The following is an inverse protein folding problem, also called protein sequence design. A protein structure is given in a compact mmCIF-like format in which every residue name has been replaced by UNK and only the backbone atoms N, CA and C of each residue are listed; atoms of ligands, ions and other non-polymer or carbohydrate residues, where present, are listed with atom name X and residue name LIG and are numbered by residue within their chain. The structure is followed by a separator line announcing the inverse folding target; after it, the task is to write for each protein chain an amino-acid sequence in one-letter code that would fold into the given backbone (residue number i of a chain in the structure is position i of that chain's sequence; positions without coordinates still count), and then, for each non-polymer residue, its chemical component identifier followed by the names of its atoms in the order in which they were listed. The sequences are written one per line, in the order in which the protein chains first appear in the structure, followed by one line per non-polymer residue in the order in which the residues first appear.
data_IF_564457528367
#
_entry.id   IF_564457528367
#
_cell.length_a   1.000
_cell.length_b   1.000
_cell.length_c   1.000
_cell.angle_alpha   90.00
_cell.angle_beta   90.00
_cell.angle_gamma   90.00
#
_symmetry.space_group_name_H-M   'P 1'
#
loop_
_entity.id
_entity.type
_entity.pdbx_description
1 polymer ?
#
# COMPACT_ATOMS: atom_id res chain seq x y z
N UNK A 1 -17.84 34.31 5.80
CA UNK A 1 -17.79 33.31 5.65
C UNK A 1 -17.39 32.23 7.40
N UNK A 2 -17.65 31.97 7.84
CA UNK A 2 -17.74 31.30 9.25
C UNK A 2 -16.34 29.97 9.01
N UNK A 3 -15.93 29.63 8.76
CA UNK A 3 -14.97 28.54 8.57
C UNK A 3 -15.29 27.88 10.07
N UNK A 4 -16.34 26.94 10.01
CA UNK A 4 -16.40 26.33 11.00
C UNK A 4 -15.24 25.68 11.52
N UNK A 5 -14.56 25.29 12.47
CA UNK A 5 -13.44 24.46 12.36
C UNK A 5 -13.46 22.84 12.57
N UNK A 6 -12.62 22.16 11.54
CA UNK A 6 -13.08 20.97 11.38
C UNK A 6 -13.32 20.26 12.37
N UNK A 7 -14.44 19.07 12.79
CA UNK A 7 -14.68 18.37 13.93
C UNK A 7 -13.43 17.32 14.36
N UNK A 8 -13.94 17.28 15.23
CA UNK A 8 -13.01 16.91 16.12
C UNK A 8 -12.75 15.36 15.47
N UNK A 9 -13.66 14.33 15.02
CA UNK A 9 -13.87 12.96 14.39
C UNK A 9 -13.24 13.47 13.14
N UNK A 10 -12.99 14.98 12.24
CA UNK A 10 -12.27 14.98 11.01
C UNK A 10 -10.81 15.28 11.06
N UNK A 11 -10.04 15.66 12.70
CA UNK A 11 -8.94 15.79 13.00
C UNK A 11 -8.44 14.24 13.24
N UNK A 12 -8.77 13.79 13.79
CA UNK A 12 -8.48 12.07 14.31
C UNK A 12 -8.63 11.08 13.17
N UNK A 13 -9.80 11.42 11.84
CA UNK A 13 -9.68 10.65 10.80
C UNK A 13 -8.52 10.98 10.24
N UNK A 14 -8.44 12.60 9.67
CA UNK A 14 -6.62 13.01 9.03
C UNK A 14 -5.73 11.71 9.67
N UNK A 15 -5.71 12.30 11.07
CA UNK A 15 -4.15 11.52 11.50
C UNK A 15 -3.94 10.17 11.27
N UNK A 16 -5.21 9.14 10.59
CA UNK A 16 -5.63 7.91 11.12
C UNK A 16 -5.27 7.63 9.39
N UNK A 17 -5.86 8.31 8.65
CA UNK A 17 -5.82 7.81 7.08
C UNK A 17 -4.41 8.44 6.29
N UNK A 18 -3.37 9.44 7.13
CA UNK A 18 -2.03 10.04 7.02
C UNK A 18 -0.97 8.90 7.59
N UNK A 19 -1.20 8.34 8.87
CA UNK A 19 -0.28 7.26 9.38
C UNK A 19 -0.32 5.75 8.93
N UNK A 20 -1.51 5.56 8.53
CA UNK A 20 -2.27 4.54 7.21
C UNK A 20 -2.06 4.50 6.03
N UNK A 21 -1.26 5.74 5.29
CA UNK A 21 -1.16 5.29 4.20
C UNK A 21 -0.24 4.30 3.69
N UNK A 22 -0.29 3.86 2.39
CA UNK A 22 0.13 2.79 1.71
C UNK A 22 1.22 2.26 1.79
N UNK A 23 2.10 3.42 1.64
CA UNK A 23 3.88 2.96 1.92
C UNK A 23 4.31 2.89 3.43
N UNK A 24 3.54 3.52 4.36
CA UNK A 24 3.85 3.17 6.15
C UNK A 24 3.49 1.95 6.25
N UNK A 25 1.94 1.74 6.23
CA UNK A 25 1.39 0.32 6.29
C UNK A 25 2.39 -0.72 5.84
N UNK A 26 2.81 -0.69 4.62
CA UNK A 26 4.09 -1.68 4.26
C UNK A 26 5.04 -1.87 4.75
N UNK A 27 5.91 -0.48 5.23
CA UNK A 27 7.24 -0.20 5.85
C UNK A 27 6.55 -1.14 7.21
N UNK A 28 5.60 -1.05 8.21
CA UNK A 28 5.10 -1.41 9.24
C UNK A 28 5.42 -3.15 9.38
N UNK A 29 4.63 -3.30 8.54
CA UNK A 29 4.63 -5.02 8.09
C UNK A 29 6.19 -5.22 7.50
N UNK A 30 6.83 -4.75 6.51
CA UNK A 30 8.38 -5.63 6.46
C UNK A 30 9.64 -4.87 7.64
N UNK A 31 9.10 -4.08 8.05
CA UNK A 31 9.77 -3.87 9.47
C UNK A 31 9.91 -5.12 10.35
N UNK A 32 8.16 -5.71 10.51
CA UNK A 32 7.32 -6.35 11.53
C UNK A 32 7.68 -7.62 11.40
N UNK A 33 7.92 -8.33 9.65
CA UNK A 33 8.72 -9.63 9.58
C UNK A 33 9.69 -9.40 9.20
N UNK A 34 10.36 -8.29 9.17
CA UNK A 34 12.09 -8.83 9.06
C UNK A 34 12.55 -8.96 10.60
N UNK A 35 12.04 -8.16 11.45
CA UNK A 35 12.77 -8.07 13.40
C UNK A 35 11.93 -9.88 13.74
N UNK A 36 10.39 -10.67 13.31
CA UNK A 36 9.81 -11.93 13.50
C UNK A 36 11.02 -12.90 13.07
N UNK A 37 11.44 -12.81 11.60
CA UNK A 37 12.24 -14.07 10.59
C UNK A 37 13.23 -13.81 10.58
N UNK A 38 13.46 -12.85 11.06
CA UNK A 38 15.40 -12.54 10.38
C UNK A 38 16.16 -12.14 11.62
N UNK A 39 17.44 -12.29 11.52
CA UNK A 39 18.56 -12.16 12.46
C UNK A 39 18.96 -10.22 12.05
N UNK A 40 18.49 -9.68 12.96
CA UNK A 40 19.03 -8.43 12.88
C UNK A 40 20.00 -8.09 11.70
N UNK A 41 21.23 -8.92 11.40
CA UNK A 41 21.77 -8.75 10.07
C UNK A 41 21.05 -9.00 8.97
N UNK A 42 20.52 -9.99 8.51
CA UNK A 42 19.74 -10.48 7.63
C UNK A 42 18.37 -9.90 7.43
N UNK A 43 17.75 -9.20 8.06
CA UNK A 43 16.72 -8.23 8.60
C UNK A 43 16.98 -7.18 7.65
N UNK A 44 18.45 -6.32 8.09
CA UNK A 44 19.15 -5.41 7.26
C UNK A 44 19.24 -5.76 5.81
N UNK A 45 19.71 -6.79 5.42
CA UNK A 45 20.04 -6.85 4.13
C UNK A 45 18.47 -7.61 3.45
N UNK A 46 17.81 -7.95 3.63
CA UNK A 46 16.39 -8.15 3.48
C UNK A 46 15.48 -7.14 2.94
N UNK A 47 15.42 -6.12 4.16
CA UNK A 47 14.84 -4.99 3.71
C UNK A 47 15.36 -3.90 3.72
N UNK A 48 16.51 -3.87 3.43
CA UNK A 48 17.51 -2.43 3.21
C UNK A 48 17.16 -2.36 1.46
N UNK A 49 17.65 -3.41 0.88
CA UNK A 49 16.69 -3.01 -1.00
C UNK A 49 15.55 -2.85 -1.10
N UNK A 50 14.56 -3.13 -0.13
CA UNK A 50 13.01 -2.56 -0.27
C UNK A 50 12.94 -0.79 -0.12
N UNK A 51 13.64 -0.76 1.14
CA UNK A 51 13.85 0.84 1.32
C UNK A 51 14.16 1.77 0.25
N UNK A 52 15.75 1.13 -0.26
CA UNK A 52 16.40 1.89 -1.36
C UNK A 52 15.83 1.74 -2.73
N UNK A 53 15.37 1.08 -2.61
CA UNK A 53 14.68 0.84 -4.65
C UNK A 53 13.20 1.05 -4.69
N UNK A 54 12.73 1.01 -3.91
CA UNK A 54 11.37 0.98 -3.86
C UNK A 54 10.70 2.38 -2.86
N UNK A 55 10.57 1.84 -1.52
CA UNK A 55 10.31 3.18 -0.80
C UNK A 55 10.55 4.46 -0.64
N UNK A 56 12.05 4.79 -0.69
CA UNK A 56 12.71 5.90 -0.75
C UNK A 56 12.48 6.97 -2.27
N UNK A 57 12.53 6.14 -3.36
CA UNK A 57 12.56 6.72 -4.72
C UNK A 57 11.01 7.12 -5.44
N UNK A 58 10.10 6.36 -4.31
CA UNK A 58 8.07 6.75 -4.39
C UNK A 58 8.22 7.70 -3.43
N UNK A 59 8.72 7.64 -2.39
CA UNK A 59 8.32 9.12 -1.70
C UNK A 59 9.16 10.20 -1.80
N UNK A 60 10.69 10.46 -2.56
CA UNK A 60 11.16 11.67 -3.64
C UNK A 60 10.60 11.86 -4.58
N UNK A 61 9.72 11.17 -5.42
CA UNK A 61 8.86 11.17 -6.78
C UNK A 61 7.47 11.80 -6.07
N UNK A 62 6.71 11.67 -4.96
CA UNK A 62 5.39 12.30 -4.85
C UNK A 62 6.20 14.15 -3.91
N UNK A 63 6.68 13.71 -3.30
CA UNK A 63 7.67 15.16 -2.54
C UNK A 63 8.05 15.85 -4.05
N UNK A 64 8.65 15.54 -4.92
CA UNK A 64 9.22 16.34 -5.67
C UNK A 64 8.07 16.55 -6.86
N UNK A 65 6.91 15.75 -7.32
CA UNK A 65 5.89 16.46 -7.93
C UNK A 65 5.02 17.12 -7.43
N UNK A 66 4.90 17.38 -5.71
CA UNK A 66 4.14 17.88 -5.06
C UNK A 66 4.90 19.68 -5.13
N UNK A 67 6.03 19.48 -4.94
CA UNK A 67 6.90 20.68 -4.55
C UNK A 67 6.95 21.25 -5.94
N UNK A 68 7.20 20.89 -7.33
CA UNK A 68 7.00 21.75 -8.49
C UNK A 68 5.77 21.80 -8.99
N UNK A 69 4.71 22.00 -8.44
CA UNK A 69 3.23 21.89 -8.60
C UNK A 69 2.32 20.73 -9.68
N UNK A 70 3.51 19.63 -10.03
CA UNK A 70 2.98 18.30 -10.79
C UNK A 70 2.08 18.17 -10.35
N UNK A 71 1.98 17.61 -8.93
CA UNK A 71 0.84 17.02 -8.06
C UNK A 71 -0.19 18.03 -7.21
N UNK A 72 -1.16 18.04 -6.84
CA UNK A 72 -2.00 18.86 -6.14
C UNK A 72 -1.43 18.26 -4.65
N UNK A 73 -1.44 17.11 -4.42
CA UNK A 73 -1.57 17.11 -2.87
C UNK A 73 -0.77 15.52 -2.48
N UNK A 74 -0.15 15.16 -1.74
CA UNK A 74 0.85 14.11 -1.47
C UNK A 74 0.15 12.85 -1.61
N UNK A 75 -1.46 12.79 -1.52
CA UNK A 75 -2.13 11.85 -1.82
C UNK A 75 -2.54 11.62 -3.17
N UNK A 76 -1.72 12.01 -4.43
CA UNK A 76 -2.18 12.34 -5.71
C UNK A 76 -3.93 11.94 -5.72
N UNK A 77 -3.99 12.49 -5.42
CA UNK A 77 -5.74 12.48 -5.52
C UNK A 77 -6.32 12.78 -6.58
N UNK A 78 -6.22 13.01 -7.83
CA UNK A 78 -6.15 13.85 -9.24
C UNK A 78 -5.59 12.19 -10.11
N UNK A 79 -6.96 11.84 -10.61
CA UNK A 79 -6.83 10.19 -11.33
C UNK A 79 -6.07 10.59 -12.67
N UNK A 80 -5.63 11.53 -13.08
CA UNK A 80 -4.49 11.55 -14.27
C UNK A 80 -3.26 11.89 -13.83
N UNK A 81 -3.27 12.10 -12.71
CA UNK A 81 -1.97 12.37 -12.03
C UNK A 81 -1.14 11.36 -11.53
N UNK A 82 -2.60 9.94 -10.96
CA UNK A 82 -2.09 8.92 -10.21
C UNK A 82 -1.10 7.82 -11.40
N UNK A 83 -1.95 8.23 -12.79
CA UNK A 83 -0.95 7.31 -14.07
C UNK A 83 0.36 7.06 -13.87
N UNK A 84 0.55 8.61 -13.85
CA UNK A 84 2.31 8.42 -13.52
C UNK A 84 2.69 7.70 -12.50
N UNK A 85 2.22 8.13 -11.28
CA UNK A 85 2.65 7.54 -9.84
C UNK A 85 2.46 6.49 -10.18
N UNK A 86 1.61 5.13 -10.40
CA UNK A 86 1.04 3.94 -10.64
C UNK A 86 2.46 3.52 -11.73
N UNK A 87 2.64 4.54 -12.35
CA UNK A 87 3.90 3.67 -13.47
C UNK A 87 5.35 3.61 -12.83
N UNK A 88 5.64 4.50 -12.21
CA UNK A 88 6.86 4.65 -11.50
C UNK A 88 6.64 3.97 -10.61
N UNK A 89 6.27 3.82 -9.24
CA UNK A 89 6.08 2.53 -8.38
C UNK A 89 6.22 1.34 -9.00
N UNK A 90 5.10 0.84 -10.14
CA UNK A 90 5.78 -0.48 -10.83
C UNK A 90 7.62 -0.80 -11.06
N UNK A 91 7.57 0.55 -12.17
CA UNK A 91 8.89 0.25 -12.36
C UNK A 91 9.52 0.11 -11.00
N UNK A 92 9.63 1.04 -10.09
CA UNK A 92 10.40 0.39 -9.10
C UNK A 92 10.27 -0.80 -8.11
N UNK A 93 9.04 -1.34 -8.18
CA UNK A 93 8.76 -2.91 -8.26
C UNK A 93 9.58 -3.63 -8.61
N UNK A 94 9.19 -4.10 -10.12
CA UNK A 94 10.09 -4.81 -11.01
C UNK A 94 11.73 -4.58 -10.86
N UNK A 95 12.14 -3.37 -10.58
CA UNK A 95 13.74 -3.06 -10.39
C UNK A 95 13.77 -3.88 -9.20
N UNK A 96 13.26 -3.75 -8.25
CA UNK A 96 13.48 -4.64 -7.08
C UNK A 96 13.23 -6.27 -7.45
N UNK A 97 12.31 -6.58 -7.91
CA UNK A 97 12.17 -8.10 -8.33
C UNK A 97 13.30 -8.50 -9.11
N UNK A 98 13.70 -7.71 -10.28
CA UNK A 98 14.95 -8.10 -10.87
C UNK A 98 15.94 -8.52 -9.91
N UNK A 99 16.28 -7.00 -9.10
CA UNK A 99 17.44 -7.31 -8.01
C UNK A 99 17.20 -8.61 -7.32
N UNK A 100 16.21 -8.97 -6.57
CA UNK A 100 16.19 -10.51 -5.86
C UNK A 100 16.69 -10.95 -6.51
N UNK A 101 15.46 -11.44 -8.06
CA UNK A 101 15.62 -12.33 -9.00
C UNK A 101 17.50 -13.16 -9.13
N UNK A 102 18.27 -11.49 -9.76
CA UNK A 102 19.25 -11.98 -9.91
C UNK A 102 20.58 -12.34 -8.57
N UNK A 103 19.84 -11.96 -7.49
CA UNK A 103 20.61 -11.93 -6.66
C UNK A 103 20.55 -13.67 -5.25
N UNK A 104 19.42 -13.35 -5.68
CA UNK A 104 18.90 -14.85 -4.78
C UNK A 104 18.07 -15.89 -5.25
N UNK A 105 17.91 -15.88 -7.00
CA UNK A 105 17.72 -16.85 -7.33
C UNK A 105 15.99 -17.25 -7.56
N UNK A 106 15.15 -16.47 -6.63
CA UNK A 106 13.72 -16.65 -7.04
C UNK A 106 13.09 -15.29 -6.89
N UNK A 107 11.71 -15.24 -7.00
CA UNK A 107 10.74 -14.02 -7.50
C UNK A 107 10.08 -13.84 -5.64
N UNK A 108 10.61 -12.41 -5.59
CA UNK A 108 9.63 -12.00 -4.55
C UNK A 108 8.08 -12.15 -4.76
N UNK A 109 7.62 -13.21 -3.73
CA UNK A 109 6.15 -13.34 -3.53
C UNK A 109 5.66 -12.24 -3.66
N UNK A 110 5.72 -11.47 -1.90
CA UNK A 110 5.13 -10.36 -1.63
C UNK A 110 5.38 -8.76 -2.71
N UNK A 111 6.29 -9.10 -2.95
CA UNK A 111 6.35 -7.92 -3.81
C UNK A 111 5.88 -8.30 -5.49
N UNK A 112 5.85 -9.24 -6.15
CA UNK A 112 4.95 -9.80 -7.07
C UNK A 112 3.60 -9.26 -6.88
N UNK A 113 2.84 -10.07 -5.68
CA UNK A 113 1.52 -9.67 -5.44
C UNK A 113 1.05 -8.27 -5.08
N UNK A 114 2.08 -7.55 -4.56
CA UNK A 114 2.06 -5.68 -4.91
C UNK A 114 2.13 -5.10 -6.20
N UNK A 115 2.70 -5.89 -6.74
CA UNK A 115 2.95 -5.36 -8.22
C UNK A 115 1.16 -5.79 -8.89
N UNK A 116 1.24 -6.86 -8.84
CA UNK A 116 0.13 -7.19 -9.71
C UNK A 116 -1.50 -6.28 -8.83
N UNK A 117 -1.84 -5.88 -7.43
CA UNK A 117 -2.55 -4.90 -7.22
C UNK A 117 -2.43 -3.58 -7.62
N UNK A 118 -0.84 -3.21 -7.65
CA UNK A 118 -0.49 -1.85 -8.53
C UNK A 118 -1.79 -1.92 -9.84
N UNK A 119 -1.20 -3.26 -10.55
CA UNK A 119 -2.03 -3.26 -11.98
C UNK A 119 -3.63 -3.06 -11.77
N UNK A 120 -4.03 -3.69 -10.62
CA UNK A 120 -5.29 -3.89 -10.95
C UNK A 120 -5.81 -2.63 -10.08
N UNK A 121 -5.65 -1.71 -9.73
CA UNK A 121 -6.13 -0.29 -9.29
C UNK A 121 -5.55 0.24 -10.09
N UNK A 122 -4.53 0.51 -11.09
CA UNK A 122 -4.46 1.12 -12.60
C UNK A 122 -5.22 0.88 -13.71
N UNK A 123 -5.46 -0.33 -13.59
CA UNK A 123 -6.96 -0.76 -14.59
C UNK A 123 -8.24 -0.06 -13.95
N UNK A 124 -8.62 0.04 -13.15
CA UNK A 124 -9.75 0.22 -11.98
C UNK A 124 -9.98 1.32 -12.33
N UNK A 125 -8.52 2.54 -12.36
CA UNK A 125 -8.42 3.89 -12.07
C UNK A 125 -8.90 4.41 -13.58
N UNK A 126 -8.98 3.91 -14.50
CA UNK A 126 -9.47 4.49 -15.98
C UNK A 126 -11.48 4.35 -15.72
N UNK A 127 -11.72 3.50 -14.86
CA UNK A 127 -13.70 3.53 -14.71
C UNK A 127 -13.34 4.42 -13.89
N UNK A 128 -12.94 3.79 -12.49
CA UNK A 128 -13.46 4.93 -10.83
C UNK A 128 -12.09 4.48 -10.05
N UNK A 129 -12.05 6.14 -9.43
CA UNK A 129 -10.94 6.03 -8.43
C UNK A 129 -10.43 5.26 -7.03
N UNK A 130 -10.67 4.06 -7.49
CA UNK A 130 -10.26 3.53 -6.10
C UNK A 130 -9.82 3.42 -5.23
N UNK A 131 -9.62 3.18 -3.93
CA UNK A 131 -9.03 3.86 -2.72
C UNK A 131 -7.42 3.21 -2.43
N UNK A 132 -6.90 3.13 -2.84
CA UNK A 132 -5.20 3.02 -2.79
C UNK A 132 -5.22 2.65 -1.52
N UNK A 133 -5.39 3.40 -0.42
CA UNK A 133 -5.60 3.39 1.04
C UNK A 133 -5.98 2.39 1.85
N UNK A 134 -7.09 1.67 1.25
CA UNK A 134 -8.08 0.61 1.49
C UNK A 134 -7.55 -0.93 0.68
N UNK A 135 -7.10 -0.48 -0.20
CA UNK A 135 -6.70 -1.48 -0.77
C UNK A 135 -5.22 -2.40 -0.83
N UNK A 136 -4.39 -1.13 -0.19
CA UNK A 136 -3.21 -1.81 0.30
C UNK A 136 -3.59 -1.83 2.02
N UNK A 137 -4.41 -1.56 1.98
CA UNK A 137 -4.16 -2.08 4.01
C UNK A 137 -5.38 -3.06 4.00
N UNK A 138 -6.34 -3.74 3.41
CA UNK A 138 -6.48 -4.90 2.89
C UNK A 138 -5.34 -5.92 3.05
N UNK A 139 -4.52 -5.42 1.76
CA UNK A 139 -3.87 -6.73 1.45
C UNK A 139 -2.30 -6.36 2.54
N UNK A 140 -2.22 -5.88 3.44
CA UNK A 140 -1.44 -6.16 4.36
C UNK A 140 -2.27 -6.77 5.39
N UNK A 141 -3.25 -6.51 5.63
CA UNK A 141 -3.84 -7.75 6.58
C UNK A 141 -3.71 -9.14 6.47
N UNK A 142 -3.97 -9.38 4.75
CA UNK A 142 -3.80 -10.67 4.43
C UNK A 142 -2.00 -11.04 4.62
N UNK A 143 -1.18 -10.08 4.59
CA UNK A 143 0.41 -10.07 4.58
C UNK A 143 0.74 -10.76 6.11
N UNK A 144 -0.08 -9.87 7.04
CA UNK A 144 0.31 -10.22 8.22
C UNK A 144 -0.88 -11.94 8.78
N UNK A 145 -1.89 -12.05 8.13
CA UNK A 145 -2.30 -13.27 8.35
C UNK A 145 -1.65 -14.27 7.83
N UNK A 146 -0.72 -14.49 7.41
CA UNK A 146 0.27 -15.39 6.88
C UNK A 146 1.38 -15.26 7.92
N UNK A 147 1.84 -14.57 8.73
CA UNK A 147 2.55 -14.30 10.23
C UNK A 147 1.85 -14.72 11.34
N UNK A 148 0.32 -14.24 11.45
CA UNK A 148 -0.42 -14.51 12.52
C UNK A 148 -1.77 -14.37 12.17
N UNK A 149 -2.80 -15.08 12.47
CA UNK A 149 -4.28 -15.00 11.97
C UNK A 149 -4.85 -13.82 12.71
N UNK A 150 -4.34 -13.93 14.25
CA UNK A 150 -4.55 -12.82 15.06
C UNK A 150 -4.43 -11.38 14.21
N UNK A 151 -2.73 -11.29 13.81
CA UNK A 151 -2.46 -10.09 13.24
C UNK A 151 -3.18 -9.58 12.14
N UNK A 152 -3.56 -10.63 11.41
CA UNK A 152 -4.71 -10.32 10.11
C UNK A 152 -5.39 -9.89 10.37
N UNK A 153 -6.34 -10.42 11.55
CA UNK A 153 -7.71 -9.86 11.68
C UNK A 153 -7.68 -8.56 12.01
N UNK A 154 -6.65 -8.28 13.25
CA UNK A 154 -6.29 -6.60 14.17
C UNK A 154 -5.94 -6.02 12.65
N UNK A 155 -5.57 -6.23 11.73
CA UNK A 155 -4.83 -5.03 10.83
C UNK A 155 -6.21 -5.13 9.55
N UNK A 156 -6.97 -6.27 9.21
CA UNK A 156 -8.10 -5.92 8.67
C UNK A 156 -8.99 -5.04 9.23
N UNK A 157 -9.12 -5.05 10.82
CA UNK A 157 -9.83 -3.92 11.42
C UNK A 157 -9.56 -3.02 11.05
N UNK A 158 -8.12 -2.35 10.99
CA UNK A 158 -7.35 -1.36 11.04
C UNK A 158 -8.04 -0.84 8.98
N UNK A 159 -7.92 -1.66 8.54
CA UNK A 159 -8.35 -0.87 7.12
C UNK A 159 -9.21 -1.06 6.95
N UNK A 160 -10.27 -1.05 7.58
CA UNK A 160 -11.89 -0.67 7.51
C UNK A 160 -12.21 0.22 8.34
N UNK A 161 -11.23 0.77 8.72
CA UNK A 161 -11.15 1.78 10.26
C UNK A 161 -10.49 3.29 8.76
N UNK A 162 -9.48 3.07 8.12
CA UNK A 162 -8.62 3.43 6.94
C UNK A 162 -10.10 3.64 5.87
N UNK A 163 -10.50 2.88 5.42
CA UNK A 163 -11.54 3.06 4.38
C UNK A 163 -12.90 3.59 4.71
N UNK A 164 -13.38 4.15 6.07
CA UNK A 164 -13.97 4.70 7.01
C UNK A 164 -13.44 6.44 7.21
N UNK A 165 -12.27 6.25 7.34
CA UNK A 165 -12.01 7.83 7.13
C UNK A 165 -11.48 8.50 5.75
N UNK A 166 -11.31 7.88 4.84
CA UNK A 166 -11.29 8.37 3.45
C UNK A 166 -12.67 8.75 3.01
N UNK A 167 -13.82 8.05 3.37
CA UNK A 167 -15.03 8.82 3.38
C UNK A 167 -15.34 10.34 3.90
N UNK A 168 -14.73 9.98 5.55
CA UNK A 168 -15.16 11.18 6.44
C UNK A 168 -14.50 12.51 5.99
N UNK A 169 -12.72 12.20 5.43
CA UNK A 169 -12.30 13.44 4.90
C UNK A 169 -12.56 13.35 3.41
N UNK A 170 -13.66 12.88 3.11
CA UNK A 170 -14.36 13.34 1.62
C UNK A 170 -13.71 13.34 0.33
N UNK A 171 -12.10 11.99 0.66
CA UNK A 171 -11.20 12.32 -0.32
C UNK A 171 -11.88 10.68 -1.18
N UNK A 172 -12.94 9.99 -0.75
CA UNK A 172 -13.34 8.86 -1.86
C UNK A 172 -15.19 8.94 -1.47
N UNK A 173 -15.16 8.77 -2.57
CA UNK A 173 -17.15 7.87 -2.10
C UNK A 173 -16.81 6.53 -1.67
N UNK A 174 -18.03 6.48 -1.41
CA UNK A 174 -18.31 4.93 -0.54
C UNK A 174 -18.03 3.68 -1.65
N UNK A 175 -18.44 3.54 -3.05
CA UNK A 175 -18.42 3.08 -4.44
C UNK A 175 -16.41 3.12 -4.37
N UNK A 176 -16.39 4.08 -4.03
CA UNK A 176 -14.54 4.21 -4.67
C UNK A 176 -13.74 3.59 -3.56
N UNK A 177 -14.45 3.06 -2.32
CA UNK A 177 -13.59 2.44 -1.19
C UNK A 177 -13.95 0.91 -1.38
N UNK A 178 -14.98 0.52 -1.82
CA UNK A 178 -15.73 -0.71 -2.00
C UNK A 178 -15.10 -1.35 -2.90
N UNK A 179 -15.22 -0.34 -4.37
CA UNK A 179 -14.34 -1.08 -5.62
C UNK A 179 -12.87 -1.57 -4.92
N UNK A 180 -11.40 -0.46 -4.38
CA UNK A 180 -10.58 -0.81 -3.62
C UNK A 180 -10.69 -1.65 -3.06
N UNK A 181 -11.56 -2.17 -2.46
CA UNK A 181 -11.68 -3.56 -1.71
C UNK A 181 -12.12 -4.26 -2.20
N UNK A 182 -12.74 -4.77 -2.95
CA UNK A 182 -13.09 -5.73 -3.88
C UNK A 182 -11.81 -6.34 -4.44
N UNK A 183 -10.87 -5.39 -4.95
CA UNK A 183 -9.71 -5.58 -6.19
C UNK A 183 -8.67 -5.86 -5.34
N UNK A 184 -8.91 -5.41 -4.14
CA UNK A 184 -7.71 -6.01 -3.02
C UNK A 184 -7.71 -7.31 -2.11
N UNK A 185 -9.18 -7.73 -2.09
CA UNK A 185 -9.79 -8.98 -1.57
C UNK A 185 -9.39 -10.50 -2.55
N UNK A 186 -9.69 -10.03 -3.86
CA UNK A 186 -9.49 -10.71 -5.04
C UNK A 186 -8.23 -11.00 -4.87
N UNK A 187 -7.22 -10.04 -4.69
CA UNK A 187 -5.27 -9.98 -4.71
C UNK A 187 -4.97 -11.11 -3.50
N UNK A 188 -5.75 -10.28 -2.48
CA UNK A 188 -5.06 -11.12 -1.10
C UNK A 188 -5.94 -12.64 -1.26
N UNK A 189 -6.42 -12.82 -1.71
CA UNK A 189 -7.72 -14.38 -1.66
C UNK A 189 -6.51 -14.82 -2.42
N UNK A 190 -5.95 -14.85 -3.89
CA UNK A 190 -5.16 -15.26 -4.89
C UNK A 190 -3.66 -15.38 -3.85
N UNK A 191 -3.61 -14.52 -3.09
CA UNK A 191 -1.51 -14.32 -2.56
C UNK A 191 -1.19 -15.22 -1.40
N UNK A 192 -2.90 -15.60 -0.55
CA UNK A 192 -2.73 -16.54 0.58
C UNK A 192 -3.13 -17.91 -0.11
N UNK A 193 -4.00 -18.27 -1.12
CA UNK A 193 -3.83 -19.08 -1.55
C UNK A 193 -2.73 -19.75 -2.00
N UNK A 194 -2.31 -18.67 -2.91
CA UNK A 194 -0.67 -19.24 -3.58
C UNK A 194 0.38 -18.93 -2.79
N UNK A 195 0.62 -18.38 -1.35
CA UNK A 195 1.51 -18.65 -0.10
C UNK A 195 0.85 -20.21 0.31
N UNK A 196 0.28 -21.24 0.15
CA UNK A 196 -0.77 -22.17 0.94
C UNK A 196 0.29 -23.13 -0.01
N UNK A 197 0.11 -22.97 -1.41
CA UNK A 197 0.08 -23.83 -2.10
C UNK A 197 1.75 -23.92 -2.41
N UNK A 198 2.09 -23.20 -2.61
CA UNK A 198 3.79 -23.25 -3.34
C UNK A 198 5.02 -22.73 -1.66
N UNK A 199 4.79 -22.26 -0.70
CA UNK A 199 5.65 -21.77 0.28
C UNK A 199 5.90 -22.79 1.48
N UNK A 200 5.29 -24.22 0.91
CA UNK A 200 5.86 -25.31 1.55
C UNK A 200 7.30 -25.74 1.70
#
# INVERSE_FOLDING_TARGET
MDEKQPSFIYKISKVISDFFNPLISLFIFFVYMSVREYSLKDALLYFLPILVIVIAPVISWIVWNVKTGRYTNMDVSNRVQRKTLYIFIAACVIAYIAYNYFKNGYIDFVMLFILILLFALQISNFFIKSSMHTAFNIFVAALFFVLSVKMGIFWLGIAILVGITRIILKRHTVQEVFMGAGIAFVVSFLYLYCNIQFQH
#
